data_IF_254023965581
#
_entry.id   IF_254023965581
#
_cell.length_a   1.000
_cell.length_b   1.000
_cell.length_c   1.000
_cell.angle_alpha   90.00
_cell.angle_beta   90.00
_cell.angle_gamma   90.00
#
_symmetry.space_group_name_H-M   'P 1'
#
loop_
_entity.id
_entity.type
_entity.pdbx_description
1 polymer ?
#
# COMPACT_ATOMS: atom_id res chain seq x y z
N UNK A 1 8.05 26.57 -19.33
CA UNK A 1 6.01 26.78 -19.18
C UNK A 1 6.10 25.31 -19.95
N UNK A 2 4.78 24.64 -19.69
CA UNK A 2 3.55 23.94 -20.20
C UNK A 2 2.10 24.76 -19.83
N UNK A 3 1.82 24.62 -21.12
CA UNK A 3 0.37 25.14 -21.55
C UNK A 3 -0.45 23.86 -20.58
N UNK A 4 -1.31 23.68 -20.18
CA UNK A 4 -2.45 22.79 -19.85
C UNK A 4 -3.51 22.92 -20.98
N UNK A 5 -3.93 24.07 -21.82
CA UNK A 5 -4.86 24.30 -22.87
C UNK A 5 -6.26 23.57 -22.67
N UNK A 6 -6.57 24.62 -20.85
CA UNK A 6 -7.89 24.11 -20.22
C UNK A 6 -8.32 22.52 -20.15
N UNK A 7 -7.34 21.92 -20.18
CA UNK A 7 -7.29 20.72 -19.02
C UNK A 7 -7.19 20.35 -17.76
N UNK A 8 -7.08 19.22 -17.26
CA UNK A 8 -7.78 18.76 -16.00
C UNK A 8 -6.07 18.52 -15.19
N UNK A 9 -5.51 19.63 -14.63
CA UNK A 9 -4.40 19.22 -13.44
C UNK A 9 -4.40 18.80 -12.17
N UNK A 10 -4.10 17.66 -12.03
CA UNK A 10 -3.98 16.74 -10.71
C UNK A 10 -2.39 16.69 -9.95
N UNK A 11 -2.30 16.54 -8.68
CA UNK A 11 -1.43 15.93 -8.22
C UNK A 11 -1.37 14.54 -9.17
N UNK A 12 -0.12 14.20 -8.86
CA UNK A 12 0.52 12.69 -9.12
C UNK A 12 -0.43 11.62 -8.23
N UNK A 13 -0.91 10.46 -9.08
CA UNK A 13 -1.93 9.35 -8.17
C UNK A 13 -0.79 8.87 -7.65
N UNK A 14 -1.19 7.94 -6.73
CA UNK A 14 -0.21 7.71 -5.35
C UNK A 14 -0.80 6.03 -4.97
N UNK A 15 -0.52 4.83 -5.51
CA UNK A 15 -0.93 3.78 -4.95
C UNK A 15 0.02 3.64 -3.29
N UNK A 16 -0.77 3.37 -2.10
CA UNK A 16 -0.14 2.93 -1.42
C UNK A 16 -0.28 1.68 -0.85
N UNK A 17 -0.62 1.36 -1.65
CA UNK A 17 -0.09 -0.49 -1.19
C UNK A 17 -0.55 -1.28 -2.86
N UNK A 18 0.61 -2.19 -3.16
CA UNK A 18 1.08 -2.73 -4.29
C UNK A 18 2.42 -3.32 -4.25
N UNK A 19 2.61 -4.70 -5.00
CA UNK A 19 3.94 -5.05 -4.83
C UNK A 19 4.27 -4.78 -6.95
N UNK A 20 4.44 -3.78 -6.99
CA UNK A 20 5.12 -3.97 -8.13
C UNK A 20 6.44 -3.86 -7.89
N UNK A 21 7.46 -4.28 -8.90
CA UNK A 21 8.61 -4.40 -9.03
C UNK A 21 9.30 -5.82 -7.73
N UNK A 22 8.51 -5.99 -6.84
CA UNK A 22 8.96 -7.56 -6.68
C UNK A 22 7.97 -8.99 -6.92
N UNK A 23 6.89 -8.39 -7.78
CA UNK A 23 6.33 -9.61 -8.39
C UNK A 23 6.47 -9.33 -10.01
N UNK A 24 7.30 -10.14 -10.62
CA UNK A 24 7.21 -10.36 -11.84
C UNK A 24 5.78 -11.03 -12.65
N UNK A 25 5.67 -10.61 -14.12
CA UNK A 25 4.68 -10.81 -14.51
C UNK A 25 5.05 -12.27 -15.58
N UNK A 26 6.10 -12.64 -15.72
CA UNK A 26 6.24 -13.81 -16.45
C UNK A 26 6.70 -15.50 -15.71
N UNK A 27 7.27 -15.46 -14.97
CA UNK A 27 7.82 -16.72 -14.00
C UNK A 27 7.33 -16.42 -12.55
N UNK A 28 7.75 -18.16 -12.10
CA UNK A 28 7.89 -17.84 -10.72
C UNK A 28 9.30 -17.54 -10.14
N UNK A 29 10.03 -17.54 -10.80
CA UNK A 29 11.79 -17.03 -10.25
C UNK A 29 12.09 -15.78 -9.94
N UNK A 30 10.51 -15.00 -10.54
CA UNK A 30 10.31 -13.30 -10.39
C UNK A 30 10.11 -12.92 -9.48
N UNK A 31 9.27 -13.96 -8.60
CA UNK A 31 7.93 -13.62 -7.58
C UNK A 31 8.85 -13.70 -5.73
N UNK A 32 9.44 -12.74 -6.28
CA UNK A 32 10.65 -12.26 -4.56
C UNK A 32 9.66 -11.43 -3.52
N UNK A 33 8.02 -11.16 -3.48
CA UNK A 33 7.14 -10.86 -2.90
C UNK A 33 6.36 -11.34 -1.96
N UNK A 34 6.93 -12.92 -1.75
CA UNK A 34 6.83 -13.57 -0.44
C UNK A 34 7.36 -14.37 0.19
N UNK A 35 8.57 -14.38 1.15
CA UNK A 35 9.67 -15.13 1.56
C UNK A 35 8.82 -16.28 3.18
N UNK A 36 8.38 -17.15 2.38
CA UNK A 36 7.49 -18.36 3.03
C UNK A 36 8.65 -19.31 4.06
N UNK A 37 9.29 -19.06 4.60
CA UNK A 37 10.47 -20.20 5.47
C UNK A 37 10.39 -19.70 6.56
N UNK A 38 9.55 -18.46 7.36
CA UNK A 38 9.04 -18.16 8.71
C UNK A 38 8.05 -17.24 8.76
N UNK A 39 7.14 -17.90 9.57
CA UNK A 39 5.96 -16.63 9.37
C UNK A 39 6.06 -15.45 9.67
N UNK A 40 7.32 -15.02 10.22
CA UNK A 40 7.48 -13.89 10.96
C UNK A 40 8.96 -14.03 10.57
N UNK A 41 9.73 -12.71 9.69
CA UNK A 41 10.41 -12.21 8.92
C UNK A 41 10.34 -10.40 8.78
N UNK A 42 10.58 -9.81 10.13
CA UNK A 42 10.72 -8.41 9.93
C UNK A 42 11.96 -7.87 9.75
N UNK A 43 12.99 -8.40 9.60
CA UNK A 43 14.40 -7.83 8.96
C UNK A 43 14.18 -7.66 7.64
N UNK A 44 13.08 -8.58 6.52
CA UNK A 44 13.35 -7.75 5.09
C UNK A 44 12.71 -6.94 4.95
N UNK A 45 13.35 -6.48 3.70
CA UNK A 45 13.32 -5.00 3.53
C UNK A 45 12.78 -4.90 1.80
N UNK A 46 11.69 -4.78 1.61
CA UNK A 46 11.06 -4.43 -0.34
C UNK A 46 11.85 -3.88 -0.77
N UNK A 47 13.13 -3.06 -0.64
CA UNK A 47 13.67 -2.38 -1.44
C UNK A 47 15.04 -3.28 -1.96
N UNK A 48 15.32 -4.22 -1.30
CA UNK A 48 16.28 -5.26 -1.62
C UNK A 48 15.89 -5.72 -2.83
N UNK A 49 14.66 -6.41 -2.86
CA UNK A 49 14.36 -7.22 -4.12
C UNK A 49 13.68 -6.17 -5.46
N UNK A 50 13.77 -5.10 -5.21
CA UNK A 50 12.79 -4.18 -6.44
C UNK A 50 13.49 -4.38 -7.70
N UNK A 51 13.03 -4.49 -9.07
CA UNK A 51 13.34 -4.72 -10.17
C UNK A 51 12.60 -2.85 -11.01
N UNK A 52 13.47 -2.10 -10.74
CA UNK A 52 13.44 -0.88 -11.36
C UNK A 52 13.51 -0.82 -12.62
N UNK A 53 13.98 -1.38 -13.32
CA UNK A 53 13.34 -1.83 -14.62
C UNK A 53 12.30 -2.29 -15.22
N UNK A 54 11.09 -3.19 -14.72
CA UNK A 54 9.76 -3.60 -14.56
C UNK A 54 8.96 -2.86 -15.28
N UNK A 55 8.38 -3.57 -16.22
CA UNK A 55 7.49 -2.56 -17.55
C UNK A 55 6.33 -1.97 -16.52
N UNK A 56 5.97 -2.67 -15.61
CA UNK A 56 4.82 -2.24 -14.53
C UNK A 56 5.16 -0.84 -14.39
N UNK A 57 6.67 -0.13 -13.92
CA UNK A 57 6.72 1.31 -13.91
C UNK A 57 6.52 2.22 -15.04
N UNK A 58 6.71 1.71 -15.87
CA UNK A 58 6.09 2.58 -17.43
C UNK A 58 4.85 2.65 -17.10
N UNK A 59 4.01 1.68 -17.28
CA UNK A 59 2.95 1.39 -17.33
C UNK A 59 1.89 2.58 -16.17
N UNK A 60 2.66 2.70 -14.90
CA UNK A 60 2.09 3.33 -13.74
C UNK A 60 2.45 4.71 -14.24
N UNK A 61 3.44 5.13 -14.65
CA UNK A 61 3.84 6.26 -15.25
C UNK A 61 2.80 7.07 -16.07
N UNK A 62 2.57 5.84 -17.49
CA UNK A 62 1.90 6.06 -18.43
C UNK A 62 0.21 6.41 -18.06
N UNK A 63 -0.20 5.71 -17.06
CA UNK A 63 -1.19 6.33 -16.04
C UNK A 63 -1.26 7.03 -15.02
N UNK A 64 -0.33 7.94 -14.98
CA UNK A 64 -0.78 8.74 -14.17
C UNK A 64 -0.05 8.97 -12.87
N UNK A 65 0.11 7.30 -12.09
CA UNK A 65 0.32 7.35 -11.21
C UNK A 65 2.19 7.20 -11.16
N UNK A 66 2.54 8.50 -10.29
CA UNK A 66 3.64 9.09 -9.88
C UNK A 66 4.83 8.12 -8.49
N UNK A 67 3.36 8.02 -7.70
CA UNK A 67 4.64 7.44 -6.12
C UNK A 67 3.44 5.87 -5.56
N UNK A 68 4.25 5.36 -5.78
CA UNK A 68 3.98 3.94 -5.00
C UNK A 68 4.34 3.62 -4.08
N UNK A 69 3.77 2.89 -3.07
CA UNK A 69 4.23 2.50 -1.64
C UNK A 69 4.22 0.41 -2.22
N UNK A 70 5.28 0.29 -2.11
CA UNK A 70 5.29 -1.50 -3.04
C UNK A 70 6.10 -2.48 -1.92
N UNK A 71 5.76 -3.30 -1.62
CA UNK A 71 6.47 -4.24 -0.78
C UNK A 71 6.04 -5.59 -0.37
N UNK A 72 6.57 -6.37 0.81
CA UNK A 72 6.01 -7.91 0.54
C UNK A 72 4.80 -7.74 0.95
N UNK A 73 4.16 -9.33 0.07
CA UNK A 73 2.81 -9.43 0.03
C UNK A 73 2.49 -10.04 1.63
N UNK A 74 1.22 -10.72 1.63
CA UNK A 74 0.14 -10.87 2.71
C UNK A 74 0.32 -12.64 3.62
N UNK A 75 1.85 -13.06 2.75
CA UNK A 75 1.70 -14.75 3.13
C UNK A 75 2.49 -15.14 4.95
N UNK A 76 2.64 -13.87 5.55
CA UNK A 76 3.33 -14.00 6.71
C UNK A 76 2.81 -13.18 7.38
N UNK A 77 2.69 -13.68 8.49
CA UNK A 77 2.23 -12.76 10.04
C UNK A 77 3.02 -11.39 10.19
N UNK A 78 4.31 -11.39 9.90
CA UNK A 78 5.34 -10.44 9.67
C UNK A 78 6.18 -10.63 8.64
N UNK A 79 6.11 -9.62 7.53
CA UNK A 79 6.30 -9.64 6.03
C UNK A 79 8.01 -9.15 6.21
N UNK A 80 8.54 -8.09 7.07
CA UNK A 80 8.95 -6.71 6.66
C UNK A 80 8.42 -5.49 5.85
N UNK A 81 9.85 -4.62 5.63
CA UNK A 81 8.95 -3.61 5.35
C UNK A 81 8.83 -3.32 3.91
N UNK A 82 7.74 -1.98 3.76
CA UNK A 82 7.30 -1.85 2.70
C UNK A 82 8.28 -0.51 2.40
N UNK A 83 8.54 -0.06 0.94
CA UNK A 83 9.30 1.06 0.61
C UNK A 83 8.42 1.90 -0.06
N UNK A 84 8.38 3.61 -0.27
CA UNK A 84 7.16 4.46 -0.78
C UNK A 84 8.77 4.60 -1.98
N UNK A 85 8.25 4.98 -3.08
CA UNK A 85 8.97 5.36 -4.20
C UNK A 85 8.53 5.88 -5.40
N UNK A 86 9.23 6.86 -5.88
CA UNK A 86 8.84 7.34 -7.78
C UNK A 86 8.82 6.36 -8.78
N UNK A 87 7.80 6.73 -9.80
CA UNK A 87 7.93 4.97 -10.88
C UNK A 87 8.53 5.82 -12.13
N UNK A 88 9.09 7.02 -11.89
CA UNK A 88 10.13 7.04 -12.93
C UNK A 88 11.77 8.24 -12.10
N UNK A 89 12.40 8.47 -12.54
CA UNK A 89 13.77 8.65 -11.99
C UNK A 89 14.73 8.56 -12.99
N UNK A 90 16.09 9.18 -12.74
CA UNK A 90 16.91 9.28 -13.28
C UNK A 90 18.07 7.61 -12.98
N UNK A 91 17.80 7.40 -11.71
CA UNK A 91 18.16 6.27 -11.62
C UNK A 91 17.54 5.76 -10.11
N UNK A 92 17.38 4.44 -9.74
CA UNK A 92 16.85 3.92 -8.76
C UNK A 92 17.40 4.23 -7.42
N UNK A 93 18.22 4.88 -6.52
CA UNK A 93 18.65 5.59 -5.76
C UNK A 93 17.77 7.05 -5.97
N UNK A 94 17.45 7.73 -7.09
CA UNK A 94 16.80 9.14 -6.98
C UNK A 94 15.39 8.69 -6.91
N UNK A 95 14.94 7.45 -7.33
CA UNK A 95 13.15 7.05 -7.27
C UNK A 95 13.06 7.39 -5.63
N UNK A 96 13.93 6.93 -4.63
CA UNK A 96 13.00 6.22 -3.33
C UNK A 96 12.95 7.57 -2.59
N UNK A 97 11.93 8.12 -1.89
CA UNK A 97 10.98 8.77 -1.15
C UNK A 97 11.61 8.35 0.42
N UNK A 98 11.01 6.44 0.63
CA UNK A 98 11.41 6.28 1.82
C UNK A 98 12.37 4.96 1.82
N UNK A 99 13.19 4.40 2.43
CA UNK A 99 13.58 3.17 2.09
C UNK A 99 12.57 1.90 2.89
N UNK A 100 12.17 2.05 4.10
CA UNK A 100 11.40 1.34 4.80
C UNK A 100 10.20 2.20 5.84
N UNK A 101 9.52 2.61 4.71
CA UNK A 101 8.15 3.08 5.14
C UNK A 101 7.45 2.51 6.34
N UNK A 102 7.24 1.56 6.53
CA UNK A 102 6.10 0.80 7.10
C UNK A 102 6.60 -0.48 7.54
N UNK A 103 5.71 -1.53 8.02
CA UNK A 103 6.47 -2.53 8.93
C UNK A 103 4.77 -3.05 7.96
N UNK A 104 5.01 -4.71 7.61
CA UNK A 104 4.20 -5.41 6.96
C UNK A 104 3.34 -6.32 7.82
N UNK A 105 2.47 -6.20 8.11
CA UNK A 105 1.80 -7.84 9.19
C UNK A 105 0.33 -7.85 8.24
N UNK A 106 0.05 -9.71 8.26
CA UNK A 106 -1.28 -9.75 8.10
C UNK A 106 -1.94 -11.18 8.82
N UNK A 107 -3.20 -10.79 9.23
CA UNK A 107 -4.20 -11.54 9.69
C UNK A 107 -5.16 -11.88 9.00
N UNK A 108 -6.01 -13.11 9.09
CA UNK A 108 -7.37 -13.25 8.29
C UNK A 108 -6.76 -14.56 7.58
N UNK A 109 -7.29 -15.25 6.33
CA UNK A 109 -6.87 -16.52 5.63
C UNK A 109 -5.26 -16.28 5.11
N UNK A 110 -4.39 -15.65 4.74
CA UNK A 110 -3.66 -15.50 3.66
C UNK A 110 -2.36 -16.23 4.33
N UNK A 111 -1.93 -16.21 5.65
CA UNK A 111 -1.07 -16.68 6.59
C UNK A 111 -1.47 -18.17 6.90
N UNK A 112 -2.72 -18.22 7.57
CA UNK A 112 -3.14 -19.37 7.53
C UNK A 112 -3.04 -20.28 6.55
N UNK A 113 -3.65 -20.00 5.39
CA UNK A 113 -3.64 -21.16 4.33
C UNK A 113 -2.02 -21.16 4.12
N UNK A 114 -1.30 -20.50 3.99
CA UNK A 114 0.14 -20.16 3.19
C UNK A 114 0.76 -21.63 4.00
N UNK A 115 0.48 -21.75 5.26
CA UNK A 115 1.78 -22.23 6.24
C UNK A 115 1.06 -23.93 7.08
N UNK A 116 -0.91 -22.98 6.74
CA UNK A 116 -1.42 -24.65 6.89
C UNK A 116 -0.93 -25.56 6.05
N UNK A 117 -1.22 -25.08 4.55
CA UNK A 117 -0.76 -26.16 3.35
C UNK A 117 0.53 -26.90 3.17
N UNK A 118 1.58 -26.09 4.50
CA UNK A 118 2.87 -26.72 4.89
C UNK A 118 3.20 -27.77 5.78
N UNK A 119 1.30 -28.03 6.46
CA UNK A 119 2.07 -28.45 7.85
C UNK A 119 2.35 -27.30 9.31
N UNK A 120 2.92 -26.23 9.06
CA UNK A 120 3.61 -24.94 9.62
C UNK A 120 2.37 -24.33 10.42
N UNK A 121 2.50 -23.75 11.70
CA UNK A 121 2.15 -22.77 12.03
C UNK A 121 1.98 -21.58 11.39
N UNK A 122 1.30 -20.36 10.48
CA UNK A 122 -0.04 -20.70 12.18
C UNK A 122 -1.36 -21.39 11.19
N UNK A 123 -2.27 -22.32 11.58
CA UNK A 123 -3.17 -22.96 10.81
C UNK A 123 -4.54 -22.20 11.33
N UNK A 124 -4.55 -21.29 12.40
CA UNK A 124 -5.82 -20.78 13.12
C UNK A 124 -6.02 -19.54 13.43
N UNK A 125 -6.67 -18.60 13.09
CA UNK A 125 -6.36 -17.23 13.85
C UNK A 125 -6.10 -16.95 14.71
N UNK A 126 -6.29 -18.15 16.02
CA UNK A 126 -5.89 -17.69 17.43
C UNK A 126 -4.19 -17.49 17.42
N UNK A 127 -3.64 -18.71 16.70
CA UNK A 127 -2.09 -18.57 16.59
C UNK A 127 -1.66 -18.06 15.77
N UNK A 128 -2.42 -16.95 14.60
CA UNK A 128 -1.81 -15.71 13.84
C UNK A 128 -1.58 -14.72 14.78
N UNK A 129 -2.72 -14.87 15.43
CA UNK A 129 -2.62 -13.85 16.79
C UNK A 129 -1.68 -13.90 17.53
N UNK A 130 -1.50 -15.02 17.46
CA UNK A 130 -0.55 -15.43 19.05
C UNK A 130 1.14 -15.00 18.62
N UNK A 131 1.28 -15.25 17.54
CA UNK A 131 2.57 -15.33 16.95
C UNK A 131 2.81 -13.97 16.60
N UNK A 132 2.17 -13.11 15.86
CA UNK A 132 1.75 -11.39 16.38
C UNK A 132 1.92 -11.01 17.83
N UNK A 133 1.85 -11.29 18.15
CA UNK A 133 1.73 -10.69 20.21
C UNK A 133 3.15 -10.99 20.61
N UNK A 134 3.43 -12.12 20.38
CA UNK A 134 4.55 -12.88 20.62
C UNK A 134 5.99 -12.27 20.12
N UNK A 135 5.95 -11.68 18.72
CA UNK A 135 6.73 -10.74 18.04
C UNK A 135 7.26 -9.75 18.74
N UNK A 136 5.94 -9.01 18.88
CA UNK A 136 5.85 -7.63 19.28
C UNK A 136 6.31 -7.49 20.77
N UNK A 137 5.81 -8.62 21.63
CA UNK A 137 6.41 -8.80 22.91
C UNK A 137 7.99 -8.58 23.28
N UNK A 138 8.26 -9.80 22.28
CA UNK A 138 9.81 -9.73 22.19
C UNK A 138 10.41 -8.61 21.44
N UNK A 139 9.90 -8.16 20.63
CA UNK A 139 10.15 -6.60 19.77
C UNK A 139 10.27 -5.64 20.80
N UNK A 140 9.05 -5.33 21.71
CA UNK A 140 9.22 -4.16 22.66
C UNK A 140 10.11 -4.46 24.21
N UNK A 141 10.36 -5.70 24.53
CA UNK A 141 11.24 -5.71 25.49
C UNK A 141 12.69 -5.68 24.82
N UNK A 142 13.14 -5.79 23.54
CA UNK A 142 14.24 -5.45 23.17
C UNK A 142 14.11 -3.99 22.58
N UNK A 143 13.42 -3.63 22.75
CA UNK A 143 13.40 -1.97 22.60
C UNK A 143 13.92 -1.33 23.27
N UNK A 144 13.00 -1.45 24.47
CA UNK A 144 13.33 -1.22 26.05
C UNK A 144 14.57 -1.05 26.22
N UNK A 145 15.65 -2.56 26.39
CA UNK A 145 16.70 -2.98 26.35
C UNK A 145 17.52 -1.82 25.48
N UNK A 146 17.95 -1.94 24.67
CA UNK A 146 18.34 -1.11 23.36
C UNK A 146 18.20 0.10 23.77
N UNK A 147 17.39 0.87 24.19
CA UNK A 147 17.06 2.47 24.90
C UNK A 147 18.13 2.31 25.97
N UNK A 148 18.34 1.39 26.63
CA UNK A 148 19.19 1.78 27.54
C UNK A 148 20.67 1.09 27.85
N UNK A 149 20.82 0.29 26.59
CA UNK A 149 22.12 -0.33 26.74
C UNK A 149 22.27 -0.72 25.56
N UNK A 150 21.95 -0.03 24.15
CA UNK A 150 22.27 -0.65 22.65
C UNK A 150 23.57 0.19 21.91
N UNK A 151 24.12 1.14 23.06
CA UNK A 151 25.55 1.32 22.56
C UNK A 151 26.45 0.55 23.29
N UNK A 152 26.06 -0.16 24.02
CA UNK A 152 26.99 -1.41 24.79
C UNK A 152 27.79 -2.18 23.84
N UNK A 153 28.99 -2.82 23.56
CA UNK A 153 30.13 -3.42 22.24
C UNK A 153 29.53 -4.72 23.28
N UNK A 154 28.71 -5.56 24.01
CA UNK A 154 27.90 -6.68 24.95
C UNK A 154 26.48 -6.53 24.42
N UNK A 155 25.91 -5.66 24.42
CA UNK A 155 24.70 -5.80 23.65
C UNK A 155 24.60 -7.05 22.38
N UNK A 156 23.02 -7.97 22.87
CA UNK A 156 22.99 -8.96 22.36
C UNK A 156 22.20 -8.52 21.06
N UNK A 157 22.63 -8.08 19.77
CA UNK A 157 22.41 -7.82 18.85
C UNK A 157 21.29 -8.60 17.88
N UNK A 158 20.29 -8.70 17.70
CA UNK A 158 18.59 -9.92 17.39
C UNK A 158 18.33 -8.73 15.94
N UNK A 159 19.05 -8.93 15.02
CA UNK A 159 18.38 -8.54 13.69
C UNK A 159 17.08 -7.91 13.44
N UNK A 160 16.55 -9.14 13.88
CA UNK A 160 14.84 -9.16 13.63
C UNK A 160 14.18 -8.48 14.38
N UNK A 161 14.73 -8.73 15.80
CA UNK A 161 14.13 -7.53 16.40
C UNK A 161 14.06 -5.91 16.43
N UNK A 162 15.71 -5.89 15.77
CA UNK A 162 15.98 -4.61 16.15
C UNK A 162 14.89 -3.88 14.73
N UNK A 163 15.14 -4.48 13.68
CA UNK A 163 14.09 -4.30 12.86
C UNK A 163 12.56 -3.78 12.98
N UNK A 164 12.20 -4.73 13.71
CA UNK A 164 10.53 -5.10 14.32
C UNK A 164 10.55 -4.01 15.41
N UNK A 165 11.51 -3.33 16.46
CA UNK A 165 11.12 -2.76 17.33
C UNK A 165 10.74 -1.40 16.74
N UNK A 166 10.98 -0.67 15.68
CA UNK A 166 10.97 0.39 14.73
C UNK A 166 9.62 0.96 15.36
N UNK A 167 8.65 0.01 14.73
CA UNK A 167 7.09 0.34 15.61
C UNK A 167 6.96 0.65 16.88
N UNK A 168 7.54 1.08 17.24
CA UNK A 168 7.90 1.37 18.83
C UNK A 168 8.37 2.67 19.16
N UNK A 169 9.08 3.04 17.97
CA UNK A 169 9.58 4.43 17.28
C UNK A 169 9.03 4.95 16.45
N UNK A 170 7.78 4.94 16.39
CA UNK A 170 6.98 5.65 15.64
C UNK A 170 6.94 5.27 13.59
N UNK A 171 7.39 3.72 13.78
CA UNK A 171 7.63 3.28 12.18
C UNK A 171 5.34 2.88 11.68
N UNK A 172 4.94 3.10 11.34
CA UNK A 172 3.30 2.68 10.90
C UNK A 172 3.62 0.76 10.26
N UNK A 173 2.28 0.77 11.07
CA UNK A 173 2.29 -0.78 11.30
C UNK A 173 0.78 -1.10 9.40
N UNK A 174 1.35 -1.45 8.61
CA UNK A 174 -0.16 -1.58 7.73
C UNK A 174 0.00 -3.32 7.61
N UNK A 175 -1.62 -3.46 8.24
CA UNK A 175 -2.18 -4.59 8.65
C UNK A 175 -3.15 -5.42 7.60
N UNK A 176 -3.03 -6.58 6.91
CA UNK A 176 -3.77 -6.78 6.08
C UNK A 176 -5.15 -7.61 6.67
N UNK A 177 -6.14 -7.21 6.90
CA UNK A 177 -7.33 -7.67 7.13
C UNK A 177 -8.68 -7.35 6.39
N UNK A 178 -8.97 -8.49 5.46
CA UNK A 178 -10.48 -8.04 5.37
C UNK A 178 -11.76 -8.43 5.81
N UNK A 179 -11.51 -9.66 6.40
CA UNK A 179 -13.49 -9.68 7.39
C UNK A 179 -13.23 -9.00 8.77
N UNK A 180 -14.94 -8.53 9.21
CA UNK A 180 -14.68 -7.71 10.44
C UNK A 180 -13.60 -8.52 12.07
N UNK A 181 -13.73 -9.85 11.93
CA UNK A 181 -13.29 -10.23 13.25
C UNK A 181 -11.71 -10.06 12.68
N UNK A 182 -11.52 -10.04 12.08
CA UNK A 182 -9.90 -10.12 11.50
C UNK A 182 -9.47 -8.44 11.93
N UNK A 183 -10.63 -7.87 10.91
CA UNK A 183 -9.85 -6.35 11.44
C UNK A 183 -10.07 -6.02 12.70
N UNK A 184 -11.42 -5.95 13.52
CA UNK A 184 -11.36 -6.17 15.00
C UNK A 184 -10.26 -6.52 16.12
N UNK A 185 -9.78 -8.42 15.48
CA UNK A 185 -8.66 -8.39 16.55
C UNK A 185 -6.88 -7.65 15.61
N UNK A 186 -6.90 -6.89 14.53
CA UNK A 186 -6.02 -6.14 14.61
C UNK A 186 -6.08 -5.16 15.10
N UNK A 187 -6.83 -4.24 15.14
CA UNK A 187 -7.59 -3.17 15.95
C UNK A 187 -6.74 -3.64 17.73
N UNK A 188 -8.04 -4.47 17.87
CA UNK A 188 -7.40 -5.14 19.39
C UNK A 188 -5.92 -5.21 19.82
N UNK A 189 -4.97 -5.64 18.89
CA UNK A 189 -4.02 -5.99 19.04
C UNK A 189 -2.68 -4.81 18.58
N UNK A 190 -3.25 -3.56 17.93
CA UNK A 190 -2.65 -2.35 17.64
C UNK A 190 -2.86 -1.72 18.81
N UNK A 191 -3.65 -1.43 19.63
CA UNK A 191 -4.43 -1.01 20.42
C UNK A 191 -3.37 -1.27 22.00
N UNK A 192 -3.47 -2.61 22.26
CA UNK A 192 -2.84 -3.05 23.27
C UNK A 192 -1.20 -3.03 23.45
N UNK A 193 -0.58 -2.83 21.73
CA UNK A 193 1.10 -2.28 21.80
C UNK A 193 0.83 -1.14 20.95
N UNK A 194 -0.36 0.14 21.38
CA UNK A 194 -0.14 1.37 21.12
C UNK A 194 0.96 1.47 19.66
N UNK A 195 0.17 0.74 18.73
CA UNK A 195 0.94 0.63 17.43
C UNK A 195 0.77 2.17 16.55
N UNK A 196 0.89 2.94 15.78
CA UNK A 196 0.65 3.26 14.67
C UNK A 196 0.10 2.21 13.82
N UNK A 197 -0.95 2.55 13.28
CA UNK A 197 -1.43 1.75 12.11
C UNK A 197 -2.50 1.53 11.09
N UNK A 198 -2.26 1.33 9.68
CA UNK A 198 -3.38 1.57 9.08
C UNK A 198 -4.21 -0.24 8.50
N UNK A 199 -5.41 -0.05 8.23
CA UNK A 199 -5.79 -1.42 7.94
C UNK A 199 -6.04 -1.63 6.66
N UNK A 200 -5.29 -2.73 5.77
CA UNK A 200 -5.37 -3.09 4.57
C UNK A 200 -6.72 -4.08 4.29
N UNK A 201 -6.99 -3.58 2.84
CA UNK A 201 -8.08 -4.00 2.16
C UNK A 201 -9.61 -3.67 2.67
N UNK A 202 -9.69 -4.05 3.89
CA UNK A 202 -10.25 -3.06 5.23
C UNK A 202 -12.19 -3.70 4.45
N UNK A 203 -12.20 -5.12 4.02
CA UNK A 203 -13.44 -5.10 3.11
C UNK A 203 -14.45 -5.55 3.54
N UNK A 204 -14.38 -5.30 5.11
CA UNK A 204 -16.12 -5.38 5.48
C UNK A 204 -15.52 -4.58 6.92
N UNK A 205 -15.12 -3.62 6.11
CA UNK A 205 -15.08 -2.17 7.67
C UNK A 205 -16.13 -1.85 7.40
N UNK A 206 -17.35 -1.44 6.37
CA UNK A 206 -18.29 -0.52 6.22
C UNK A 206 -19.25 -1.51 6.93
N UNK A 207 -18.84 -2.78 7.61
CA UNK A 207 -19.82 -3.41 8.50
C UNK A 207 -19.89 -3.56 9.75
N UNK A 208 -18.60 -2.47 10.56
CA UNK A 208 -18.17 -2.21 11.59
C UNK A 208 -17.85 -1.32 11.52
N UNK A 209 -18.48 -0.15 10.81
CA UNK A 209 -18.10 1.66 10.91
C UNK A 209 -17.77 2.33 12.10
N UNK A 210 -18.58 1.55 13.35
CA UNK A 210 -18.34 2.60 14.43
C UNK A 210 -17.27 2.16 14.96
N UNK A 211 -16.66 0.98 15.19
CA UNK A 211 -15.92 0.30 16.09
C UNK A 211 -14.49 1.20 15.29
N UNK A 212 -14.50 1.57 14.03
CA UNK A 212 -13.62 1.97 13.21
C UNK A 212 -13.43 3.85 13.35
N UNK A 213 -14.26 4.26 13.60
CA UNK A 213 -14.65 5.70 14.07
C UNK A 213 -14.08 5.52 15.06
N UNK A 214 -14.57 4.80 16.75
CA UNK A 214 -14.27 4.92 17.48
C UNK A 214 -12.53 4.63 18.06
N UNK A 215 -11.65 4.14 17.33
CA UNK A 215 -10.45 3.38 17.46
C UNK A 215 -9.99 4.80 16.21
N UNK A 216 -10.66 5.75 15.55
CA UNK A 216 -9.53 6.07 14.89
C UNK A 216 -9.03 5.68 13.32
N UNK A 217 -9.63 4.46 13.04
CA UNK A 217 -8.58 3.76 12.40
C UNK A 217 -8.49 4.07 10.94
N UNK A 218 -7.43 4.16 10.09
CA UNK A 218 -7.40 4.40 8.93
C UNK A 218 -7.22 3.42 7.79
N UNK A 219 -7.97 3.74 6.77
CA UNK A 219 -8.01 2.13 6.31
C UNK A 219 -7.57 2.48 4.35
N UNK A 220 -6.88 1.52 3.87
CA UNK A 220 -6.85 1.44 2.06
C UNK A 220 -7.50 0.29 2.01
N UNK A 221 -8.56 0.94 0.79
CA UNK A 221 -9.67 0.18 0.15
C UNK A 221 -9.15 -0.78 -0.94
N UNK A 222 -9.51 -2.25 -0.68
CA UNK A 222 -9.05 -2.41 -2.32
C UNK A 222 -8.39 -3.47 -2.12
N UNK A 223 -8.12 -4.48 -3.40
CA UNK A 223 -8.88 -4.11 -4.45
C UNK A 223 -10.45 -4.73 -4.37
N UNK A 224 -11.23 -3.89 -5.19
CA UNK A 224 -12.71 -3.99 -4.96
C UNK A 224 -12.73 -4.66 -6.46
N UNK A 225 -12.29 -4.38 -7.87
CA UNK A 225 -12.63 -4.86 -8.85
C UNK A 225 -12.10 -6.14 -8.88
N UNK A 226 -12.76 -7.10 -9.86
CA UNK A 226 -12.40 -8.54 -9.99
C UNK A 226 -12.95 -9.58 -9.49
N UNK A 227 -12.88 -10.76 -8.95
CA UNK A 227 -13.65 -11.59 -8.70
C UNK A 227 -13.33 -12.24 -7.16
N UNK A 228 -14.56 -12.35 -6.53
CA UNK A 228 -14.67 -12.96 -4.91
C UNK A 228 -13.67 -14.41 -4.71
N UNK A 229 -12.34 -14.09 -5.10
CA UNK A 229 -12.22 -15.84 -5.37
C UNK A 229 -11.48 -16.39 -3.97
N UNK A 230 -11.61 -15.47 -2.82
CA UNK A 230 -11.25 -15.90 -1.36
C UNK A 230 -12.54 -15.33 -0.51
N UNK A 231 -12.94 -16.49 0.32
CA UNK A 231 -13.71 -16.44 1.46
C UNK A 231 -13.87 -15.13 2.38
N UNK A 232 -12.85 -14.47 2.80
CA UNK A 232 -12.44 -13.08 3.08
C UNK A 232 -12.82 -12.01 2.09
N UNK A 233 -13.23 -12.52 1.10
CA UNK A 233 -13.20 -11.43 -0.54
C UNK A 233 -14.49 -11.34 -0.55
N UNK A 234 -15.29 -12.40 0.28
CA UNK A 234 -17.14 -12.82 -0.46
C UNK A 234 -17.74 -11.04 -0.26
N UNK A 235 -17.69 -10.29 0.90
CA UNK A 235 -18.61 -8.76 1.09
C UNK A 235 -17.71 -8.32 0.34
N UNK A 236 -17.38 -8.00 -0.65
CA UNK A 236 -16.57 -6.75 -1.64
C UNK A 236 -17.61 -5.77 -2.02
N UNK A 237 -17.51 -4.45 -2.31
CA UNK A 237 -18.67 -3.98 -2.72
C UNK A 237 -18.34 -2.43 -2.51
N UNK A 238 -18.31 -1.96 -3.61
CA UNK A 238 -18.31 -0.55 -4.18
C UNK A 238 -18.78 0.22 -3.00
N UNK A 239 -20.10 0.41 -2.89
CA UNK A 239 -20.73 0.64 -1.60
C UNK A 239 -20.07 1.50 -0.16
N UNK A 240 -19.11 0.70 0.10
CA UNK A 240 -18.29 0.62 0.87
C UNK A 240 -17.34 1.95 0.97
N UNK A 241 -17.40 2.37 0.26
CA UNK A 241 -16.56 4.20 -0.14
C UNK A 241 -17.61 5.03 0.29
N UNK A 242 -18.70 4.72 0.26
CA UNK A 242 -19.50 6.11 0.35
C UNK A 242 -19.69 5.72 1.79
N UNK A 243 -19.92 4.84 2.55
CA UNK A 243 -20.18 4.32 3.99
C UNK A 243 -19.02 4.77 4.55
N UNK A 244 -17.84 4.41 4.83
CA UNK A 244 -16.41 5.23 5.09
C UNK A 244 -16.71 6.87 4.71
N UNK A 245 -16.95 7.39 3.72
CA UNK A 245 -16.94 8.74 3.78
C UNK A 245 -18.02 9.31 4.27
N UNK A 246 -19.26 9.04 4.31
CA UNK A 246 -20.24 9.67 5.69
C UNK A 246 -19.97 9.36 6.87
N UNK A 247 -18.97 8.31 7.25
CA UNK A 247 -18.43 8.55 8.56
C UNK A 247 -17.43 9.04 8.81
N UNK A 248 -16.98 10.10 8.18
CA UNK A 248 -15.65 10.56 8.14
C UNK A 248 -14.34 9.77 8.54
N UNK A 249 -13.98 8.96 7.88
CA UNK A 249 -12.74 8.40 8.18
C UNK A 249 -12.09 8.64 7.04
N UNK A 250 -10.76 9.06 7.37
CA UNK A 250 -9.93 8.72 6.64
C UNK A 250 -9.44 7.38 5.98
N UNK A 251 -9.41 7.51 4.20
CA UNK A 251 -9.57 6.12 4.08
C UNK A 251 -8.84 6.15 2.12
N UNK A 252 -7.73 5.44 1.83
CA UNK A 252 -7.32 5.53 0.42
C UNK A 252 -7.83 4.16 -1.02
N UNK A 253 -7.08 4.82 -1.80
CA UNK A 253 -8.21 3.52 -2.46
C UNK A 253 -6.83 2.59 -3.16
N UNK A 254 -6.59 1.79 -3.33
CA UNK A 254 -5.38 1.30 -3.78
C UNK A 254 -5.41 -0.11 -4.81
N UNK A 255 -4.68 -0.93 -5.59
CA UNK A 255 -4.78 -1.99 -6.62
C UNK A 255 -4.27 -3.23 -5.95
N UNK A 256 -3.37 -2.78 -5.00
CA UNK A 256 -2.47 -4.32 -4.11
C UNK A 256 -2.23 -5.01 -5.77
N UNK A 257 -1.69 -4.12 -6.56
CA UNK A 257 -0.94 -4.52 -8.01
C UNK A 257 -0.07 -6.09 -7.70
N UNK A 258 0.07 -6.90 -8.40
CA UNK A 258 -0.64 -7.19 -9.33
C UNK A 258 -2.29 -7.29 -9.80
N UNK A 259 -2.48 -7.71 -8.59
CA UNK A 259 -4.02 -8.45 -8.14
C UNK A 259 -4.95 -7.37 -9.07
N UNK A 260 -5.18 -6.01 -8.82
CA UNK A 260 -5.49 -5.58 -9.83
C UNK A 260 -4.70 -4.74 -10.72
N UNK A 261 -3.99 -4.56 -11.94
CA UNK A 261 -3.37 -3.75 -12.45
C UNK A 261 -3.09 -2.74 -12.22
N UNK A 262 -1.76 -1.79 -12.11
CA UNK A 262 -1.68 -0.64 -11.20
C UNK A 262 -2.30 0.31 -12.31
N UNK A 263 -2.67 0.18 -13.43
CA UNK A 263 -3.34 1.49 -14.58
C UNK A 263 -4.98 0.93 -14.23
N UNK A 264 -5.42 -0.17 -13.88
CA UNK A 264 -7.05 0.18 -13.44
C UNK A 264 -7.43 0.95 -12.25
N UNK A 265 -6.44 1.89 -11.49
CA UNK A 265 -6.60 2.57 -10.38
C UNK A 265 -7.88 3.84 -9.98
N UNK A 266 -7.57 4.56 -11.42
CA UNK A 266 -8.90 5.15 -11.96
C UNK A 266 -9.53 4.46 -12.24
N UNK A 267 -10.05 3.14 -12.96
CA UNK A 267 -11.41 2.41 -13.24
C UNK A 267 -11.87 1.79 -11.81
N UNK A 268 -11.33 1.98 -10.76
CA UNK A 268 -11.78 1.02 -9.35
C UNK A 268 -12.03 2.73 -8.64
N UNK A 269 -11.44 3.57 -9.04
CA UNK A 269 -12.53 4.89 -8.45
C UNK A 269 -13.69 5.47 -8.79
N UNK A 270 -13.60 5.13 -10.55
CA UNK A 270 -14.76 5.55 -11.08
C UNK A 270 -16.23 4.71 -10.79
N UNK A 271 -15.57 3.12 -10.68
CA UNK A 271 -16.67 2.48 -9.51
C UNK A 271 -16.82 2.66 -8.58
N UNK A 272 -16.13 3.44 -7.48
CA UNK A 272 -16.90 3.67 -6.49
C UNK A 272 -17.42 4.73 -6.45
N UNK A 273 -17.40 5.96 -7.22
CA UNK A 273 -18.26 6.80 -7.19
C UNK A 273 -19.40 6.54 -8.13
N UNK A 274 -19.13 5.48 -9.19
CA UNK A 274 -20.67 4.86 -9.61
C UNK A 274 -21.57 4.53 -8.66
N UNK A 275 -21.13 4.18 -7.51
CA UNK A 275 -21.97 3.77 -6.24
C UNK A 275 -21.79 4.42 -5.47
N UNK A 276 -22.09 6.18 -5.24
CA UNK A 276 -21.98 6.69 -4.14
C UNK A 276 -20.88 7.66 -3.60
N UNK A 277 -19.65 7.54 -3.57
CA UNK A 277 -18.59 8.02 -3.27
C UNK A 277 -18.52 9.81 -4.27
N UNK A 278 -18.42 10.60 -3.31
CA UNK A 278 -18.00 11.48 -3.73
C UNK A 278 -17.07 11.70 -4.78
N UNK A 279 -16.96 12.49 -6.13
CA UNK A 279 -15.92 12.65 -7.16
C UNK A 279 -14.33 12.72 -6.31
N UNK A 280 -15.22 14.42 -5.49
CA UNK A 280 -13.60 15.02 -4.48
C UNK A 280 -12.66 13.73 -3.86
N UNK A 281 -13.58 12.98 -2.73
CA UNK A 281 -13.22 12.04 -1.79
C UNK A 281 -12.66 10.75 -2.72
N UNK A 282 -12.95 10.32 -4.23
CA UNK A 282 -12.21 9.66 -5.11
C UNK A 282 -11.15 9.90 -5.24
N UNK A 283 -10.61 10.97 -5.66
CA UNK A 283 -9.60 11.76 -6.20
C UNK A 283 -8.69 11.71 -5.03
N UNK A 284 -9.44 12.35 -4.14
CA UNK A 284 -7.95 12.36 -2.18
C UNK A 284 -7.57 11.32 -2.50
N UNK A 285 -8.82 10.06 -2.50
CA UNK A 285 -8.08 8.51 -2.17
C UNK A 285 -7.42 8.08 -3.03
N UNK A 286 -6.32 8.38 -4.30
CA UNK A 286 -6.24 8.00 -5.08
C UNK A 286 -4.66 9.42 -5.24
N UNK A 287 -4.70 10.49 -3.95
CA UNK A 287 -3.78 11.26 -3.82
C UNK A 287 -3.63 11.68 -2.53
N UNK A 288 -3.84 12.70 -1.71
CA UNK A 288 -3.65 12.99 -0.44
C UNK A 288 -4.07 11.79 0.39
N UNK A 289 -4.84 11.48 0.43
CA UNK A 289 -5.37 10.45 1.44
C UNK A 289 -4.51 9.20 1.56
N UNK A 290 -4.03 8.94 0.23
CA UNK A 290 -2.95 8.11 0.12
C UNK A 290 -1.31 8.13 0.67
N UNK A 291 -1.12 9.43 0.61
CA UNK A 291 0.24 10.11 0.81
C UNK A 291 -0.38 10.38 2.30
N UNK A 292 -0.84 10.44 2.96
CA UNK A 292 -1.66 10.57 4.72
C UNK A 292 -1.14 9.19 5.54
N UNK A 293 -1.85 8.27 4.46
CA UNK A 293 -1.65 6.75 5.29
C UNK A 293 -0.40 6.69 5.28
N UNK A 294 0.72 6.78 4.21
CA UNK A 294 1.88 6.26 4.06
C UNK A 294 3.04 7.33 4.73
N UNK A 295 2.42 8.29 5.41
CA UNK A 295 3.33 9.06 6.03
C UNK A 295 4.47 9.88 4.63
N UNK A 296 3.85 10.04 3.73
CA UNK A 296 4.51 10.92 2.75
C UNK A 296 3.78 12.25 2.25
N UNK A 297 2.83 12.68 2.84
CA UNK A 297 2.12 13.71 2.59
C UNK A 297 2.14 14.56 2.28
N UNK A 298 4.06 14.83 3.15
CA UNK A 298 5.01 16.21 3.47
C UNK A 298 5.80 16.74 2.49
N UNK A 299 5.92 15.40 1.02
CA UNK A 299 6.66 15.22 -0.22
C UNK A 299 5.05 15.01 -1.57
N UNK A 300 4.17 14.31 -1.44
CA UNK A 300 3.37 14.34 -2.60
C UNK A 300 2.51 14.35 -1.96
N UNK A 301 1.20 14.10 -2.75
CA UNK A 301 -0.58 13.84 -2.92
C UNK A 301 -1.55 15.45 -3.10
N UNK A 302 -0.64 16.16 -3.24
CA UNK A 302 -1.25 17.43 -3.74
C UNK A 302 -0.28 18.04 -3.93
N UNK A 303 -1.20 19.56 -4.31
CA UNK A 303 -0.37 20.86 -5.33
C UNK A 303 -0.26 21.76 -4.54
N UNK A 304 1.00 21.90 -3.79
CA UNK A 304 1.54 22.64 -2.56
C UNK A 304 2.36 23.14 -3.50
N UNK A 305 3.03 24.54 -2.71
CA UNK A 305 4.67 24.25 -2.58
C UNK A 305 5.53 24.66 -1.60
N UNK A 306 6.41 23.83 -1.70
CA UNK A 306 7.70 22.79 -0.90
C UNK A 306 7.20 21.63 -1.44
N UNK A 307 6.65 21.09 -1.57
CA UNK A 307 6.02 19.45 -2.44
C UNK A 307 6.50 19.31 -3.78
N UNK A 308 7.17 17.64 -3.79
CA UNK A 308 7.59 17.27 -4.87
C UNK A 308 6.79 18.00 -6.25
N UNK A 309 7.08 18.31 -7.12
CA UNK A 309 6.68 18.47 -8.63
C UNK A 309 6.01 17.49 -9.42
N UNK A 310 5.38 16.64 -8.36
CA UNK A 310 4.23 15.65 -8.93
C UNK A 310 3.12 15.85 -9.71
N UNK A 311 2.90 15.72 -10.91
CA UNK A 311 1.62 16.77 -11.74
C UNK A 311 1.81 15.94 -13.16
N UNK A 312 0.17 15.70 -12.99
CA UNK A 312 -0.51 14.75 -14.52
C UNK A 312 -1.79 15.48 -15.00
N UNK A 313 -1.38 16.14 -16.30
CA UNK A 313 -2.25 17.19 -17.07
C UNK A 313 -2.81 15.77 -17.93
N UNK A 314 -4.57 15.65 -17.76
CA UNK A 314 -5.22 14.96 -18.55
C UNK A 314 -6.17 15.24 -19.67
N UNK A 315 -6.22 14.19 -20.06
CA UNK A 315 -7.09 14.71 -21.27
C UNK A 315 -8.35 15.29 -21.78
N UNK A 316 -9.18 14.39 -20.63
CA UNK A 316 -10.35 14.70 -20.03
C UNK A 316 -10.35 14.91 -18.38
N UNK A 317 -11.98 14.40 -17.71
CA UNK A 317 -11.83 14.28 -16.76
C UNK A 317 -11.10 13.39 -16.14
N UNK A 318 -10.36 13.30 -14.92
CA UNK A 318 -9.25 11.81 -14.56
C UNK A 318 -10.41 10.74 -14.39
N UNK A 319 -11.71 10.51 -13.61
CA UNK A 319 -12.13 9.79 -13.41
C UNK A 319 -13.60 9.32 -14.92
N UNK A 320 -13.92 9.75 -15.60
CA UNK A 320 -13.98 9.91 -16.75
C UNK A 320 -13.74 7.99 -17.46
N UNK A 321 -14.06 7.59 -18.34
CA UNK A 321 -14.06 5.79 -18.46
C UNK A 321 -12.72 6.04 -20.14
N UNK A 322 -12.78 7.61 -20.70
CA UNK A 322 -11.55 7.57 -21.94
C UNK A 322 -10.28 8.35 -21.30
N UNK A 323 -10.49 8.83 -20.01
CA UNK A 323 -9.46 9.56 -19.44
C UNK A 323 -8.14 9.19 -19.38
N UNK A 324 -7.13 9.58 -20.05
CA UNK A 324 -5.90 9.36 -19.91
C UNK A 324 -4.94 10.11 -19.77
N UNK A 325 -3.41 10.13 -19.25
CA UNK A 325 -2.71 10.65 -19.24
C UNK A 325 -2.09 11.21 -20.35
N UNK A 326 -1.90 12.87 -20.50
CA UNK A 326 -1.76 13.41 -21.87
C UNK A 326 -0.07 13.75 -21.38
N UNK A 327 0.48 13.99 -20.33
CA UNK A 327 1.50 14.76 -19.59
C UNK A 327 1.68 13.89 -18.05
N UNK A 328 2.80 13.48 -18.13
CA UNK A 328 3.36 13.43 -17.05
C UNK A 328 4.41 13.64 -16.21
N UNK A 329 4.15 14.16 -15.01
CA UNK A 329 5.41 14.95 -14.39
C UNK A 329 6.14 14.50 -12.95
N UNK A 330 6.99 14.20 -12.99
CA UNK A 330 7.73 13.65 -11.80
C UNK A 330 9.32 14.37 -11.11
N UNK A 331 9.14 15.20 -9.81
CA UNK A 331 10.16 15.82 -10.01
C UNK A 331 10.44 16.90 -10.73
N UNK A 332 9.58 18.16 -11.26
CA UNK A 332 9.38 18.40 -12.05
C UNK A 332 9.86 18.38 -13.52
N UNK A 333 10.14 17.14 -13.30
CA UNK A 333 10.73 16.86 -14.63
C UNK A 333 9.65 15.78 -15.62
N UNK A 334 9.28 15.94 -16.95
CA UNK A 334 8.58 15.68 -17.62
C UNK A 334 8.49 14.03 -17.85
N UNK A 335 8.35 12.67 -17.21
CA UNK A 335 8.58 11.46 -17.67
C UNK A 335 7.93 10.94 -18.45
N UNK A 336 6.72 11.59 -18.77
CA UNK A 336 5.61 10.56 -19.60
C UNK A 336 4.78 12.28 -20.92
N UNK A 337 4.99 11.72 -22.13
CA UNK A 337 4.10 12.58 -22.95
C UNK A 337 3.16 11.97 -23.87
N UNK A 338 2.23 11.65 -23.67
CA UNK A 338 1.59 11.17 -25.03
C UNK A 338 1.35 11.32 -26.42
N UNK A 339 1.80 10.87 -27.25
CA UNK A 339 2.01 11.41 -28.76
C UNK A 339 0.15 11.25 -29.34
N UNK A 340 0.54 12.06 -30.09
CA UNK A 340 -0.88 11.67 -31.34
C UNK A 340 -1.13 10.44 -31.98
N UNK A 341 -2.35 9.72 -31.41
CA UNK A 341 -2.53 8.58 -32.13
C UNK A 341 -2.19 7.67 -31.10
N UNK A 342 -1.15 7.78 -29.89
CA UNK A 342 -0.85 6.41 -29.18
C UNK A 342 -2.13 6.21 -28.14
N UNK A 343 -2.32 4.95 -27.79
CA UNK A 343 -2.47 4.40 -27.14
C UNK A 343 -1.73 4.47 -25.57
N UNK A 344 -2.33 4.44 -24.54
CA UNK A 344 -1.53 4.01 -22.84
C UNK A 344 -1.11 3.01 -23.04
N UNK A 345 -2.46 1.82 -23.51
CA UNK A 345 -1.56 0.20 -23.76
C UNK A 345 -1.23 -0.22 -24.47
N UNK A 346 -0.04 0.08 -25.08
CA UNK A 346 0.99 -0.65 -26.31
C UNK A 346 1.51 -1.53 -25.63
N UNK A 347 0.39 -2.79 -25.49
CA UNK A 347 0.73 -4.31 -24.72
C UNK A 347 1.84 -4.36 -25.89
N UNK A 348 2.78 -4.19 -27.04
CA UNK A 348 3.19 -4.90 -28.13
C UNK A 348 5.40 -4.78 -27.45
N UNK A 349 5.45 -4.49 -25.93
CA UNK A 349 6.76 -3.99 -25.89
C UNK A 349 6.64 -4.47 -24.31
N UNK A 350 5.64 -5.29 -24.36
CA UNK A 350 5.95 -5.31 -22.70
C UNK A 350 6.76 -7.63 -22.84
#
# INVERSE_FOLDING_TARGET
MIDAAGRVVTPGLVDAHCHIGLWGTASSAEMDGNENTSPALPGLRGIDALKWNGATFDVAVRHGVTTVVTGPGSSNIIGGTFTAVKTAGKNPDSRVICQEICMKMALGENPKVNYGRRNMAPKTRMMSAAIMREQLFRAKEYYRNYQEHGEDPDFPFDFHMHSLMRVFDGMRVKIHAHQADDIQTAIRIANEFHLRFSIEHCTDGYLIVDELVRNHVQCLLGPTVGGKGKIEARNKTFKAGQILENAGITFGLITDAPFVPIEGQLLQAALYVKNGLSREMALKCLTINNAIITDIDSRVGSLEPGKDADVVIWDVEPLATLSQAGIVIIDGQIAYRRKAGESNVDYQKL
#
